data_IF_768210274576
#
_entry.id   IF_768210274576
#
_cell.length_a   1.000
_cell.length_b   1.000
_cell.length_c   1.000
_cell.angle_alpha   90.00
_cell.angle_beta   90.00
_cell.angle_gamma   90.00
#
_symmetry.space_group_name_H-M   'P 1'
#
loop_
_entity.id
_entity.type
_entity.pdbx_description
1 polymer ?
#
# COMPACT_ATOMS: atom_id res chain seq x y z
N UNK A 1 22.47 36.35 36.02
CA UNK A 1 23.01 35.11 35.28
C UNK A 1 21.97 34.23 34.52
N UNK A 2 21.54 35.04 33.20
CA UNK A 2 20.20 34.01 32.65
C UNK A 2 20.52 33.22 31.65
N UNK A 3 20.46 31.66 31.43
CA UNK A 3 19.95 30.75 30.60
C UNK A 3 20.63 30.76 29.81
N UNK A 4 20.31 29.47 28.70
CA UNK A 4 20.72 29.16 27.90
C UNK A 4 20.61 27.50 27.88
N UNK A 5 19.20 27.30 27.60
CA UNK A 5 18.94 25.85 27.31
C UNK A 5 19.50 25.15 26.03
N UNK A 6 20.48 24.96 25.02
CA UNK A 6 20.53 23.97 24.02
C UNK A 6 20.04 22.89 23.66
N UNK A 7 18.68 23.41 23.55
CA UNK A 7 17.86 22.35 22.94
C UNK A 7 18.79 22.13 21.59
N UNK A 8 19.10 20.38 21.44
CA UNK A 8 19.78 19.72 20.41
C UNK A 8 17.81 19.64 18.96
N UNK A 9 18.55 20.13 18.39
CA UNK A 9 16.73 20.34 17.22
C UNK A 9 17.24 19.08 16.13
N UNK A 10 16.60 17.43 16.62
CA UNK A 10 16.51 16.62 16.29
C UNK A 10 16.28 16.59 14.44
N UNK A 11 17.30 16.41 13.86
CA UNK A 11 17.46 16.69 12.62
C UNK A 11 16.49 15.50 11.84
N UNK A 12 15.07 15.99 11.76
CA UNK A 12 14.05 15.68 10.52
C UNK A 12 14.03 15.08 9.68
N UNK A 13 14.45 13.66 9.13
CA UNK A 13 14.94 12.76 8.01
C UNK A 13 13.55 12.74 7.24
N UNK A 14 13.65 13.72 5.96
CA UNK A 14 12.99 14.16 4.74
C UNK A 14 13.28 12.91 4.08
N UNK A 15 14.05 12.30 4.18
CA UNK A 15 14.56 11.15 2.79
C UNK A 15 13.29 9.77 3.22
N UNK A 16 13.82 9.12 1.71
CA UNK A 16 13.05 7.93 1.20
C UNK A 16 13.52 6.96 2.67
N UNK A 17 11.79 6.24 3.05
CA UNK A 17 12.11 5.30 4.03
C UNK A 17 12.82 4.04 3.44
N UNK A 18 13.82 3.75 4.14
CA UNK A 18 14.62 2.50 3.87
C UNK A 18 13.89 0.87 3.92
N UNK A 19 13.91 0.08 3.45
CA UNK A 19 13.54 -1.19 3.61
C UNK A 19 13.42 -1.72 5.52
N UNK A 20 14.37 -1.34 5.99
CA UNK A 20 14.82 -1.62 7.28
C UNK A 20 13.94 -0.27 8.40
N UNK A 21 13.60 0.55 7.43
CA UNK A 21 12.80 1.54 8.46
C UNK A 21 11.27 1.29 8.30
N UNK A 22 11.28 0.60 7.32
CA UNK A 22 9.68 0.30 7.22
C UNK A 22 9.25 -0.96 7.77
N UNK A 23 10.19 -2.25 7.98
CA UNK A 23 9.84 -2.90 8.85
C UNK A 23 9.77 -2.76 10.25
N UNK A 24 10.65 -2.00 10.87
CA UNK A 24 10.66 -1.59 11.73
C UNK A 24 9.53 -0.59 12.64
N UNK A 25 8.84 0.42 11.33
CA UNK A 25 8.04 0.78 11.55
C UNK A 25 6.56 -0.12 11.83
N UNK A 26 6.90 -1.23 10.58
CA UNK A 26 5.53 -1.87 10.81
C UNK A 26 5.36 -2.56 12.14
N UNK A 27 6.47 -3.04 12.54
CA UNK A 27 6.79 -3.91 13.86
C UNK A 27 6.07 -3.42 15.13
N UNK A 28 6.49 -1.98 15.18
CA UNK A 28 6.35 -1.25 16.03
C UNK A 28 4.60 -0.83 16.57
N UNK A 29 3.91 -0.65 15.06
CA UNK A 29 2.95 0.06 14.68
C UNK A 29 2.19 -1.91 15.28
N UNK A 30 2.44 -2.67 15.01
CA UNK A 30 2.04 -3.85 15.46
C UNK A 30 1.89 -3.94 17.81
N UNK A 31 3.25 -3.42 17.68
CA UNK A 31 3.39 -3.58 19.37
C UNK A 31 2.87 -2.20 19.75
N UNK A 32 2.16 -1.34 19.19
CA UNK A 32 1.92 -0.17 19.55
C UNK A 32 -0.06 -0.14 19.44
N UNK A 33 -0.56 -0.78 18.62
CA UNK A 33 -1.82 -1.12 18.06
C UNK A 33 -2.77 -1.93 19.46
N UNK A 34 -3.33 -1.11 20.07
CA UNK A 34 -4.46 -2.18 20.81
C UNK A 34 -6.05 -1.55 20.86
N UNK A 35 -6.39 -2.35 20.49
CA UNK A 35 -8.11 -2.29 20.09
C UNK A 35 -8.57 -1.31 18.87
N UNK A 36 -7.45 -1.48 17.63
CA UNK A 36 -7.82 -0.73 16.37
C UNK A 36 -7.10 0.67 16.63
N UNK A 37 -6.99 1.03 17.80
CA UNK A 37 -5.83 2.48 17.42
C UNK A 37 -4.43 2.36 18.25
N UNK A 38 -4.18 3.01 16.87
CA UNK A 38 -2.47 2.98 16.58
C UNK A 38 -1.76 3.89 17.33
N UNK A 39 -1.01 3.62 18.83
CA UNK A 39 -0.22 4.87 19.28
C UNK A 39 0.55 5.36 19.12
N UNK A 40 1.06 6.42 17.80
CA UNK A 40 1.71 6.96 16.87
C UNK A 40 3.18 7.98 17.76
N UNK A 41 2.35 8.24 18.51
CA UNK A 41 3.29 8.97 19.35
C UNK A 41 4.58 8.38 20.19
N UNK A 42 3.64 6.71 20.81
CA UNK A 42 5.25 5.77 21.05
C UNK A 42 5.98 5.05 20.01
N UNK A 43 5.19 4.78 18.77
CA UNK A 43 6.05 4.92 17.84
C UNK A 43 7.11 5.73 17.13
N UNK A 44 6.39 7.34 16.89
CA UNK A 44 7.74 7.89 16.61
C UNK A 44 8.89 8.21 17.67
N UNK A 45 8.75 7.74 19.23
CA UNK A 45 9.57 7.68 20.34
C UNK A 45 10.56 6.80 19.84
N UNK A 46 10.60 5.88 19.01
CA UNK A 46 11.32 4.88 18.65
C UNK A 46 12.43 5.10 17.47
N UNK A 47 11.75 6.18 16.73
CA UNK A 47 12.78 6.61 15.78
C UNK A 47 13.27 8.27 16.07
N UNK A 48 14.53 8.17 15.79
CA UNK A 48 15.23 9.56 16.58
C UNK A 48 14.83 10.79 15.48
N UNK A 49 14.66 10.22 13.91
CA UNK A 49 14.55 11.12 13.30
C UNK A 49 13.39 11.56 12.66
N UNK A 50 12.38 10.35 12.79
CA UNK A 50 10.78 10.71 12.12
C UNK A 50 9.79 11.23 13.13
N UNK A 51 9.09 12.21 12.26
CA UNK A 51 7.75 12.79 13.42
C UNK A 51 6.84 11.46 13.25
N UNK A 52 5.79 11.50 13.97
CA UNK A 52 4.79 10.97 14.22
C UNK A 52 3.65 10.76 12.80
N UNK A 53 3.61 12.29 11.90
CA UNK A 53 2.70 12.00 10.96
C UNK A 53 3.74 11.59 9.94
N UNK A 54 5.34 11.45 9.72
CA UNK A 54 5.99 10.55 9.18
C UNK A 54 5.56 9.08 8.87
N UNK A 55 5.12 8.80 9.68
CA UNK A 55 5.40 7.45 10.49
C UNK A 55 3.73 6.53 10.16
N UNK A 56 3.10 7.82 10.47
CA UNK A 56 1.76 7.48 10.25
C UNK A 56 1.29 7.82 8.30
N UNK A 57 1.92 8.36 7.63
CA UNK A 57 1.55 8.60 6.33
C UNK A 57 2.22 7.53 5.32
N UNK A 58 3.59 7.42 5.98
CA UNK A 58 4.67 6.40 5.60
C UNK A 58 3.31 4.81 5.87
N UNK A 59 3.33 4.56 7.04
CA UNK A 59 2.60 3.15 7.07
C UNK A 59 0.64 3.07 6.43
N UNK A 60 0.42 3.97 6.35
CA UNK A 60 -0.59 4.53 5.13
C UNK A 60 -0.54 4.16 4.06
N UNK A 61 0.92 5.06 3.35
CA UNK A 61 1.44 4.40 2.18
C UNK A 61 1.59 3.01 1.77
N UNK A 62 2.86 2.24 2.85
CA UNK A 62 2.55 1.02 2.82
C UNK A 62 1.34 -0.09 2.48
N UNK A 63 0.57 0.43 3.15
CA UNK A 63 -1.00 -0.29 3.84
C UNK A 63 -1.60 -0.29 2.27
N UNK A 64 -1.41 0.76 1.52
CA UNK A 64 -2.22 1.15 0.36
C UNK A 64 -1.16 0.65 -0.88
N UNK A 65 0.28 0.70 -1.38
CA UNK A 65 0.72 0.64 -2.34
C UNK A 65 1.46 -0.93 -2.71
N UNK A 66 1.73 -1.24 -0.72
CA UNK A 66 2.79 -2.07 -0.32
C UNK A 66 1.99 -3.75 -0.27
N UNK A 67 0.96 -3.33 0.63
CA UNK A 67 0.22 -4.57 0.65
C UNK A 67 0.06 -5.32 -0.88
N UNK A 68 0.47 -6.25 -0.50
CA UNK A 68 0.21 -7.34 -1.84
C UNK A 68 -0.88 -7.26 -2.12
N UNK A 69 -1.67 -6.86 -3.23
CA UNK A 69 -2.66 -6.73 -3.76
C UNK A 69 -3.22 -8.14 -3.90
N UNK A 70 -4.19 -8.71 -3.55
CA UNK A 70 -4.18 -10.43 -3.42
C UNK A 70 -4.19 -10.61 -4.34
N UNK A 71 -3.57 -12.04 -5.21
CA UNK A 71 -3.02 -12.00 -6.52
C UNK A 71 -4.83 -12.63 -6.76
N UNK A 72 -5.01 -12.12 -8.13
CA UNK A 72 -6.28 -12.22 -8.66
C UNK A 72 -6.21 -14.13 -8.90
N UNK A 73 -7.35 -15.16 -8.28
CA UNK A 73 -7.09 -16.12 -8.37
C UNK A 73 -7.58 -16.89 -9.50
N UNK A 74 -7.32 -17.70 -10.05
CA UNK A 74 -7.74 -18.46 -11.32
C UNK A 74 -9.34 -18.17 -11.48
N UNK A 75 -9.98 -17.83 -10.39
CA UNK A 75 -11.21 -18.49 -10.77
C UNK A 75 -11.57 -16.67 -10.59
N UNK A 76 -10.91 -15.72 -9.76
CA UNK A 76 -11.58 -14.35 -10.11
C UNK A 76 -11.35 -14.01 -11.75
N UNK A 77 -9.52 -14.69 -12.14
CA UNK A 77 -9.06 -14.12 -13.89
C UNK A 77 -10.27 -14.72 -14.60
N UNK A 78 -11.01 -15.98 -14.54
CA UNK A 78 -11.88 -16.32 -15.34
C UNK A 78 -12.80 -15.59 -15.35
N UNK A 79 -13.34 -15.09 -14.18
CA UNK A 79 -14.79 -14.47 -13.91
C UNK A 79 -14.45 -12.49 -14.47
N UNK A 80 -13.18 -12.81 -14.02
CA UNK A 80 -12.98 -10.58 -14.82
C UNK A 80 -12.73 -11.46 -16.22
N UNK A 81 -12.38 -12.24 -16.99
CA UNK A 81 -12.32 -12.47 -18.39
C UNK A 81 -13.69 -12.19 -19.09
N UNK A 82 -14.47 -13.15 -18.40
CA UNK A 82 -16.28 -13.30 -18.46
C UNK A 82 -16.91 -11.71 -18.64
N UNK A 83 -16.60 -11.11 -17.20
CA UNK A 83 -17.31 -10.01 -17.15
C UNK A 83 -16.52 -8.64 -18.27
N UNK A 84 -15.52 -8.92 -18.59
CA UNK A 84 -15.18 -7.97 -19.71
C UNK A 84 -15.51 -8.13 -20.67
N UNK A 85 -15.40 -9.02 -21.29
CA UNK A 85 -16.42 -9.19 -22.88
C UNK A 85 -17.64 -8.98 -22.51
N UNK A 86 -18.57 -9.36 -21.20
CA UNK A 86 -19.52 -9.04 -21.07
C UNK A 86 -20.08 -7.53 -21.19
N UNK A 87 -19.38 -6.87 -20.51
CA UNK A 87 -19.82 -5.53 -19.97
C UNK A 87 -18.95 -4.32 -20.82
N UNK A 88 -17.97 -5.04 -22.09
CA UNK A 88 -17.09 -4.20 -22.33
C UNK A 88 -16.27 -3.49 -21.99
N UNK A 89 -15.14 -4.09 -20.80
CA UNK A 89 -15.05 -3.24 -19.98
C UNK A 89 -15.44 -2.15 -19.32
N UNK A 90 -16.25 -2.02 -18.88
CA UNK A 90 -16.98 -1.07 -18.22
C UNK A 90 -17.02 -1.56 -16.56
N UNK A 91 -15.33 -1.06 -16.29
CA UNK A 91 -14.62 -1.73 -14.73
C UNK A 91 -15.75 -1.05 -13.59
N UNK A 92 -16.50 -0.34 -13.32
CA UNK A 92 -17.65 0.37 -12.61
C UNK A 92 -18.69 -0.86 -12.26
N UNK A 93 -18.73 -2.00 -13.48
CA UNK A 93 -19.69 -2.71 -13.58
C UNK A 93 -19.18 -4.17 -13.32
N UNK A 94 -17.93 -4.36 -13.32
CA UNK A 94 -17.03 -5.66 -13.53
C UNK A 94 -16.61 -5.57 -11.87
N UNK A 95 -16.54 -4.19 -11.59
CA UNK A 95 -15.82 -4.31 -9.68
C UNK A 95 -17.36 -4.88 -9.07
N UNK A 96 -18.44 -4.26 -8.97
CA UNK A 96 -19.53 -4.87 -8.17
C UNK A 96 -19.75 -6.30 -8.26
N UNK A 97 -19.37 -6.75 -9.51
CA UNK A 97 -19.43 -8.37 -10.06
C UNK A 97 -18.28 -9.17 -9.06
N UNK A 98 -17.46 -8.50 -8.52
CA UNK A 98 -16.08 -9.13 -7.85
C UNK A 98 -16.10 -8.60 -6.39
N UNK A 99 -16.89 -9.40 -5.21
CA UNK A 99 -16.51 -8.65 -4.62
C UNK A 99 -14.94 -8.78 -3.70
N UNK A 100 -14.55 -7.54 -3.15
CA UNK A 100 -13.28 -7.85 -2.04
C UNK A 100 -12.15 -6.55 -3.56
N UNK A 101 -12.88 -6.56 -4.94
CA UNK A 101 -11.75 -5.74 -5.71
C UNK A 101 -12.37 -4.67 -6.11
N UNK A 102 -11.58 -3.93 -6.72
CA UNK A 102 -11.61 -2.61 -6.89
C UNK A 102 -11.39 -2.47 -8.65
N UNK A 103 -12.46 -1.00 -8.70
CA UNK A 103 -12.49 -0.28 -10.37
C UNK A 103 -10.88 -0.95 -11.14
N UNK A 104 -9.89 -0.19 -9.94
CA UNK A 104 -8.45 0.27 -10.52
C UNK A 104 -7.75 -1.37 -10.62
N UNK A 105 -8.09 -1.93 -9.16
CA UNK A 105 -7.24 -3.60 -9.49
C UNK A 105 -8.20 -4.53 -10.61
N UNK A 106 -9.09 -4.26 -11.09
CA UNK A 106 -9.70 -5.39 -12.08
C UNK A 106 -9.32 -4.48 -13.59
N UNK A 107 -9.12 -2.91 -13.89
CA UNK A 107 -8.58 -2.58 -14.75
C UNK A 107 -6.79 -3.01 -14.56
N UNK A 108 -5.77 -2.65 -13.62
CA UNK A 108 -4.49 -3.35 -13.63
C UNK A 108 -4.81 -4.69 -14.44
N UNK A 109 -5.37 -5.46 -13.39
CA UNK A 109 -5.25 -6.91 -14.27
C UNK A 109 -5.51 -7.49 -15.61
N UNK A 110 -6.80 -7.06 -16.55
CA UNK A 110 -6.85 -6.68 -17.19
C UNK A 110 -5.88 -6.39 -18.20
N UNK A 111 -5.47 -4.96 -18.07
CA UNK A 111 -4.35 -4.95 -19.21
C UNK A 111 -2.75 -5.97 -19.18
N UNK A 112 -2.89 -6.41 -17.77
CA UNK A 112 -1.75 -7.67 -17.67
C UNK A 112 -1.83 -8.51 -19.14
N UNK A 113 -3.81 -9.00 -18.54
CA UNK A 113 -3.55 -10.33 -19.34
C UNK A 113 -4.07 -10.12 -20.90
N UNK A 114 -4.14 -8.78 -20.95
CA UNK A 114 -4.32 -8.79 -22.39
C UNK A 114 -2.51 -8.60 -22.85
N UNK A 115 -2.01 -8.46 -22.83
CA UNK A 115 -0.48 -8.20 -22.69
C UNK A 115 0.23 -9.21 -22.97
N UNK A 116 -0.29 -9.97 -21.94
CA UNK A 116 0.44 -11.37 -22.36
C UNK A 116 0.06 -12.04 -23.43
N UNK A 117 -1.24 -12.02 -23.30
CA UNK A 117 -2.03 -12.67 -24.95
C UNK A 117 -1.79 -12.14 -26.02
N UNK A 118 -1.24 -10.75 -26.41
CA UNK A 118 -0.38 -10.33 -27.21
C UNK A 118 1.01 -10.71 -27.35
N UNK A 119 1.79 -10.92 -26.31
CA UNK A 119 3.08 -11.24 -26.56
C UNK A 119 2.96 -12.51 -27.04
N UNK A 120 2.10 -13.55 -26.20
CA UNK A 120 1.53 -14.72 -26.70
C UNK A 120 1.32 -15.30 -28.08
N UNK A 121 0.58 -14.21 -28.77
CA UNK A 121 0.20 -14.29 -30.43
C UNK A 121 1.10 -13.95 -31.33
N UNK A 122 2.45 -12.84 -30.78
CA UNK A 122 3.68 -12.67 -31.33
C UNK A 122 4.55 -13.94 -31.14
N UNK A 123 4.58 -14.59 -30.50
CA UNK A 123 5.60 -15.70 -30.66
C UNK A 123 5.50 -17.20 -31.22
N UNK A 124 3.57 -17.20 -31.50
CA UNK A 124 3.13 -18.46 -32.98
C UNK A 124 3.47 -17.55 -34.16
#
# INVERSE_FOLDING_TARGET
MIRAADGNPQEISVGRWSDEDLEKLLQLVDEHSHNGTIDWDGVAAKFSSRTKEQCRNEYRYHQTHCKEIPQFSQEEDEKLVRLAHKYQERWDLIAKELPGRNVDECRIRWNKYTKWKQDENRRS
#
